data_IF_894663175882
#
_entry.id   IF_894663175882
#
_cell.length_a   1.000
_cell.length_b   1.000
_cell.length_c   1.000
_cell.angle_alpha   90.00
_cell.angle_beta   90.00
_cell.angle_gamma   90.00
#
_symmetry.space_group_name_H-M   'P 1'
#
loop_
_entity.id
_entity.type
_entity.pdbx_description
1 polymer ?
#
# COMPACT_ATOMS: atom_id res chain seq x y z
N UNK A 1 -0.03 -15.31 -49.36
CA UNK A 1 -0.79 -15.43 -50.48
C UNK A 1 0.56 -16.99 -50.45
N UNK A 2 -0.08 -18.12 -49.94
CA UNK A 2 0.52 -19.48 -49.95
C UNK A 2 -0.04 -20.37 -49.63
N UNK A 3 -0.99 -21.21 -50.52
CA UNK A 3 -1.37 -22.86 -50.07
C UNK A 3 -0.08 -23.79 -50.35
N UNK A 4 0.19 -24.66 -49.56
CA UNK A 4 0.33 -26.14 -49.85
C UNK A 4 -0.21 -26.99 -49.14
N UNK A 5 -1.20 -28.35 -49.56
CA UNK A 5 -1.95 -29.04 -49.25
C UNK A 5 -1.23 -30.46 -48.92
N UNK A 6 -1.62 -31.22 -47.65
CA UNK A 6 -0.90 -32.35 -47.28
C UNK A 6 -2.59 -33.53 -46.94
N UNK A 7 -3.06 -34.38 -47.75
CA UNK A 7 -4.22 -35.06 -47.11
C UNK A 7 -3.81 -36.56 -46.61
N UNK A 8 -4.06 -36.47 -45.65
CA UNK A 8 -3.96 -38.10 -44.65
C UNK A 8 -5.27 -38.19 -44.08
N UNK A 9 -5.61 -39.39 -43.87
CA UNK A 9 -6.87 -39.66 -44.01
C UNK A 9 -7.70 -39.65 -42.09
N UNK A 10 -8.88 -39.87 -41.49
CA UNK A 10 -9.22 -39.30 -40.77
C UNK A 10 -9.13 -41.28 -39.99
N UNK A 11 -8.75 -41.11 -38.46
CA UNK A 11 -8.65 -42.64 -37.62
C UNK A 11 -8.86 -41.84 -36.45
N UNK A 12 -10.44 -42.45 -36.02
CA UNK A 12 -10.95 -42.43 -35.10
C UNK A 12 -10.54 -42.10 -33.45
N UNK A 13 -10.59 -41.15 -32.53
CA UNK A 13 -10.10 -41.07 -31.80
C UNK A 13 -10.70 -41.75 -30.67
N UNK A 14 -10.28 -42.88 -30.06
CA UNK A 14 -10.98 -43.55 -28.52
C UNK A 14 -9.38 -43.95 -27.29
N UNK A 15 -10.94 -43.25 -26.66
CA UNK A 15 -9.87 -42.63 -25.48
C UNK A 15 -9.31 -44.63 -24.37
N UNK A 16 -8.03 -44.66 -23.86
CA UNK A 16 -7.86 -45.48 -22.34
C UNK A 16 -6.93 -45.90 -22.66
N UNK A 17 -6.08 -46.30 -21.85
CA UNK A 17 -5.51 -47.45 -21.68
C UNK A 17 -3.90 -47.63 -21.36
N UNK A 18 -3.08 -46.94 -20.41
CA UNK A 18 -2.03 -47.50 -19.91
C UNK A 18 -0.47 -48.03 -20.64
N UNK A 19 0.04 -47.21 -21.03
CA UNK A 19 1.71 -47.93 -21.35
C UNK A 19 2.83 -48.66 -20.66
N UNK A 20 2.62 -49.15 -19.69
CA UNK A 20 3.33 -50.20 -19.03
C UNK A 20 3.87 -51.18 -19.52
N UNK A 21 5.51 -51.40 -20.22
CA UNK A 21 6.10 -52.03 -20.82
C UNK A 21 5.98 -53.45 -20.07
N UNK A 22 5.42 -54.76 -20.80
CA UNK A 22 5.26 -55.99 -19.70
C UNK A 22 6.41 -56.62 -19.90
N UNK A 23 7.05 -57.38 -18.40
CA UNK A 23 8.66 -57.43 -18.36
C UNK A 23 8.11 -58.75 -19.45
N UNK A 24 9.53 -59.53 -20.22
CA UNK A 24 9.54 -60.76 -21.19
C UNK A 24 9.00 -62.22 -20.54
N UNK A 25 8.75 -62.42 -20.89
CA UNK A 25 8.18 -63.96 -20.85
C UNK A 25 9.57 -64.39 -20.24
N UNK A 26 8.97 -65.59 -19.86
CA UNK A 26 10.25 -66.16 -19.13
C UNK A 26 11.07 -66.93 -20.19
N UNK A 27 12.35 -67.04 -20.68
CA UNK A 27 13.02 -67.71 -21.55
C UNK A 27 13.26 -69.20 -21.10
N UNK A 28 12.66 -69.86 -21.93
CA UNK A 28 12.62 -71.66 -21.81
C UNK A 28 14.46 -71.97 -21.26
N UNK A 29 14.38 -72.83 -20.12
CA UNK A 29 15.51 -73.15 -19.57
C UNK A 29 16.55 -73.40 -20.75
N UNK A 30 17.65 -72.96 -20.08
CA UNK A 30 18.96 -73.11 -21.07
C UNK A 30 19.17 -74.95 -21.27
N UNK A 31 20.12 -75.55 -22.12
CA UNK A 31 20.35 -76.56 -22.22
C UNK A 31 21.30 -76.78 -21.05
N UNK A 32 21.56 -76.26 -20.27
CA UNK A 32 22.93 -76.40 -18.77
C UNK A 32 21.52 -76.29 -17.68
N UNK A 33 21.03 -75.77 -17.92
CA UNK A 33 19.59 -75.80 -16.79
C UNK A 33 18.55 -77.19 -17.35
N UNK A 34 18.68 -77.89 -18.13
CA UNK A 34 18.18 -79.24 -18.33
C UNK A 34 19.12 -80.16 -18.03
N UNK A 35 20.46 -79.83 -18.28
CA UNK A 35 21.29 -80.64 -17.62
C UNK A 35 21.30 -81.13 -15.58
N UNK A 36 20.96 -80.15 -15.85
CA UNK A 36 21.20 -79.79 -14.04
C UNK A 36 20.13 -80.34 -13.66
N UNK A 37 18.75 -80.37 -14.30
CA UNK A 37 17.52 -81.21 -13.96
C UNK A 37 17.81 -82.09 -13.98
N UNK A 38 18.03 -83.17 -15.03
CA UNK A 38 18.44 -84.56 -15.39
C UNK A 38 19.31 -85.18 -14.46
N UNK A 39 20.35 -84.40 -13.95
CA UNK A 39 21.39 -84.86 -13.27
C UNK A 39 20.80 -84.85 -11.62
N UNK A 40 20.03 -83.57 -11.22
CA UNK A 40 19.14 -83.88 -9.96
C UNK A 40 18.40 -84.70 -9.97
N UNK A 41 17.27 -85.00 -11.03
CA UNK A 41 16.44 -86.65 -11.21
C UNK A 41 17.59 -88.08 -11.12
N UNK A 42 18.70 -87.99 -11.69
CA UNK A 42 19.20 -88.77 -12.00
C UNK A 42 19.86 -89.24 -10.21
N UNK A 43 19.91 -87.93 -9.28
CA UNK A 43 20.68 -88.26 -8.32
C UNK A 43 19.48 -89.34 -6.96
N UNK A 44 18.16 -89.08 -7.33
CA UNK A 44 17.14 -90.14 -6.79
C UNK A 44 17.38 -91.01 -7.59
N UNK A 45 18.45 -92.09 -7.18
CA UNK A 45 18.44 -93.99 -7.76
C UNK A 45 18.15 -94.17 -6.31
N UNK A 46 17.27 -95.13 -6.35
CA UNK A 46 16.28 -95.95 -5.33
C UNK A 46 17.68 -97.19 -4.66
N UNK A 47 18.74 -96.54 -3.57
CA UNK A 47 19.49 -97.67 -2.95
C UNK A 47 18.75 -98.80 -2.28
N UNK A 48 18.61 -99.84 -3.47
CA UNK A 48 17.88 -100.87 -2.31
C UNK A 48 19.28 -101.90 -1.86
N UNK A 49 20.08 -101.05 -1.66
CA UNK A 49 21.44 -101.99 -0.96
C UNK A 49 20.97 -101.25 0.59
N UNK A 50 20.67 -100.11 0.76
CA UNK A 50 20.32 -99.33 2.13
C UNK A 50 19.08 -99.96 2.86
N UNK A 51 18.09 -100.49 1.82
CA UNK A 51 17.22 -101.07 2.37
C UNK A 51 17.37 -101.98 2.81
N UNK A 52 18.00 -103.44 2.27
CA UNK A 52 18.36 -104.26 3.03
C UNK A 52 19.38 -104.18 4.35
N UNK A 53 20.07 -103.14 4.12
CA UNK A 53 20.94 -103.13 5.37
C UNK A 53 20.05 -102.54 6.60
N UNK A 54 19.24 -101.72 5.93
CA UNK A 54 18.08 -101.17 6.79
C UNK A 54 17.46 -102.72 7.40
N UNK A 55 16.66 -103.38 6.85
CA UNK A 55 16.09 -104.60 6.90
C UNK A 55 16.76 -105.53 7.75
N UNK A 56 17.57 -105.89 7.66
CA UNK A 56 18.69 -106.34 8.67
C UNK A 56 18.96 -106.02 9.94
N UNK A 57 19.22 -104.76 10.15
CA UNK A 57 19.35 -103.92 11.01
C UNK A 57 18.19 -103.81 12.22
N UNK A 58 17.30 -103.95 11.91
CA UNK A 58 15.47 -103.65 11.64
C UNK A 58 15.35 -105.13 12.69
N UNK A 59 15.55 -106.50 12.13
CA UNK A 59 15.44 -107.68 12.34
C UNK A 59 16.78 -108.05 13.57
N UNK A 60 17.82 -107.35 13.61
CA UNK A 60 18.50 -107.30 14.98
C UNK A 60 17.99 -106.87 15.84
N UNK A 61 17.60 -105.69 15.80
CA UNK A 61 17.07 -104.38 16.90
C UNK A 61 15.81 -105.00 17.38
N UNK A 62 14.74 -105.96 16.85
CA UNK A 62 14.02 -106.31 17.29
C UNK A 62 13.87 -107.63 18.13
N UNK A 63 15.11 -108.42 18.22
CA UNK A 63 15.78 -109.54 18.87
C UNK A 63 16.06 -108.84 20.41
N UNK A 64 16.57 -107.76 20.58
CA UNK A 64 16.90 -107.15 21.70
C UNK A 64 15.98 -106.74 22.77
N UNK A 65 16.49 -106.95 23.88
CA UNK A 65 15.67 -106.01 24.98
C UNK A 65 15.42 -104.69 24.82
N UNK A 66 15.54 -103.80 24.53
CA UNK A 66 15.24 -102.68 24.42
C UNK A 66 14.81 -102.31 22.98
N UNK A 67 14.74 -102.92 21.87
CA UNK A 67 13.70 -102.91 20.77
C UNK A 67 12.54 -101.63 20.93
N UNK A 68 11.82 -101.88 21.65
CA UNK A 68 10.73 -100.49 22.22
C UNK A 68 11.05 -99.26 22.16
N UNK A 69 12.26 -98.57 23.19
CA UNK A 69 12.95 -97.37 23.65
C UNK A 69 13.75 -97.12 22.18
N UNK A 70 14.35 -98.05 21.66
CA UNK A 70 15.21 -97.36 20.51
C UNK A 70 13.87 -97.10 19.28
N UNK A 71 13.29 -98.20 19.06
CA UNK A 71 11.73 -97.36 18.10
C UNK A 71 11.48 -96.31 18.63
N UNK A 72 11.46 -95.80 19.76
CA UNK A 72 10.43 -94.30 20.42
C UNK A 72 11.81 -93.62 20.41
N UNK A 73 13.30 -93.50 20.52
CA UNK A 73 13.82 -92.68 20.33
C UNK A 73 13.99 -92.22 18.95
N UNK A 74 13.96 -93.68 17.91
CA UNK A 74 13.84 -93.00 16.27
C UNK A 74 12.71 -92.43 15.65
N UNK A 75 11.63 -92.94 16.37
CA UNK A 75 10.01 -92.37 16.07
C UNK A 75 10.48 -90.43 16.62
N UNK A 76 11.09 -90.17 17.49
CA UNK A 76 11.29 -88.90 18.33
C UNK A 76 12.22 -87.88 17.38
N UNK A 77 13.24 -88.62 16.81
CA UNK A 77 14.24 -88.49 16.24
C UNK A 77 13.79 -87.63 14.39
N UNK A 78 12.66 -88.85 14.09
CA UNK A 78 12.30 -88.66 12.53
C UNK A 78 11.45 -87.46 12.97
N UNK A 79 10.50 -87.23 13.87
CA UNK A 79 9.52 -86.01 14.57
C UNK A 79 10.36 -84.93 14.31
N UNK A 80 11.33 -84.97 15.34
CA UNK A 80 12.51 -83.66 15.34
C UNK A 80 12.60 -83.45 14.00
N UNK A 81 13.45 -84.16 13.02
CA UNK A 81 13.59 -83.92 11.93
C UNK A 81 12.48 -82.88 10.58
N UNK A 82 11.07 -83.81 10.88
CA UNK A 82 10.44 -83.18 10.37
C UNK A 82 10.11 -81.94 10.54
N UNK A 83 9.87 -81.57 11.89
CA UNK A 83 9.89 -80.20 12.47
C UNK A 83 11.11 -79.16 12.41
N UNK A 84 12.34 -79.67 12.28
CA UNK A 84 13.48 -78.78 11.49
C UNK A 84 13.45 -78.58 9.84
N UNK A 85 12.26 -79.42 9.26
CA UNK A 85 12.20 -79.13 7.65
C UNK A 85 11.23 -78.12 7.48
N UNK A 86 10.06 -78.57 8.45
CA UNK A 86 9.13 -77.23 8.14
C UNK A 86 9.52 -76.31 8.78
N UNK A 87 9.99 -76.24 10.21
CA UNK A 87 10.77 -74.28 10.34
C UNK A 87 11.64 -73.97 9.39
N UNK A 88 12.66 -74.83 8.78
CA UNK A 88 13.88 -74.15 7.40
C UNK A 88 12.54 -73.75 6.21
N UNK A 89 11.34 -74.42 5.60
CA UNK A 89 10.25 -74.34 4.97
C UNK A 89 9.62 -73.03 4.96
N UNK A 90 9.27 -72.54 6.64
CA UNK A 90 8.75 -71.35 7.00
C UNK A 90 9.73 -70.06 6.92
N UNK A 91 10.78 -70.44 7.40
CA UNK A 91 12.17 -69.74 7.27
C UNK A 91 12.34 -68.97 5.59
N UNK A 92 12.68 -69.79 5.15
CA UNK A 92 12.34 -69.51 3.66
C UNK A 92 10.95 -68.53 2.98
N UNK A 93 9.95 -69.55 3.08
CA UNK A 93 8.47 -68.25 2.83
C UNK A 93 8.57 -67.01 3.69
N UNK A 94 9.03 -66.73 4.71
CA UNK A 94 9.61 -65.57 5.43
C UNK A 94 10.26 -64.82 4.66
N UNK A 95 11.68 -65.64 4.28
CA UNK A 95 12.51 -64.69 3.42
C UNK A 95 12.51 -63.84 2.18
N UNK A 96 11.26 -64.64 1.14
CA UNK A 96 10.55 -65.25 -0.03
C UNK A 96 9.67 -63.81 0.28
N UNK A 97 8.96 -63.61 1.21
CA UNK A 97 7.60 -62.36 1.74
C UNK A 97 8.50 -61.02 2.27
N UNK A 98 9.44 -61.15 2.38
CA UNK A 98 10.51 -59.74 2.88
C UNK A 98 11.18 -59.55 1.58
N UNK A 99 11.33 -60.38 0.63
CA UNK A 99 12.09 -59.83 -0.52
C UNK A 99 10.69 -59.31 -1.60
N UNK A 100 9.85 -59.89 -1.60
CA UNK A 100 8.42 -59.33 -2.15
C UNK A 100 8.22 -57.80 -1.56
N UNK A 101 8.07 -57.20 -0.36
CA UNK A 101 8.15 -56.38 0.43
C UNK A 101 8.79 -55.20 -0.12
N UNK A 102 10.21 -55.76 0.13
CA UNK A 102 11.37 -54.85 -0.35
C UNK A 102 11.32 -54.26 -2.19
N UNK A 103 10.92 -55.11 -2.52
CA UNK A 103 10.38 -55.01 -4.03
C UNK A 103 8.97 -53.82 -4.29
N UNK A 104 8.35 -54.09 -3.59
CA UNK A 104 6.65 -53.01 -3.53
C UNK A 104 7.43 -51.86 -3.17
N UNK A 105 8.65 -52.16 -2.07
CA UNK A 105 8.86 -50.41 -1.54
C UNK A 105 10.30 -49.83 -2.53
N UNK A 106 10.63 -50.42 -3.37
CA UNK A 106 11.32 -49.82 -4.55
C UNK A 106 10.77 -49.45 -5.47
N UNK A 107 10.07 -50.04 -5.65
CA UNK A 107 8.77 -49.86 -7.11
C UNK A 107 7.99 -48.39 -6.29
N UNK A 108 7.94 -48.51 -5.08
CA UNK A 108 6.46 -47.68 -4.70
C UNK A 108 7.56 -45.54 -4.89
N UNK A 109 8.90 -46.31 -4.36
CA UNK A 109 10.08 -45.23 -4.41
C UNK A 109 10.19 -44.48 -5.18
N UNK A 110 10.50 -45.26 -6.33
CA UNK A 110 10.69 -45.09 -7.48
C UNK A 110 8.93 -44.27 -8.61
N UNK A 111 8.10 -44.56 -8.16
CA UNK A 111 7.07 -43.92 -9.05
C UNK A 111 6.82 -42.42 -7.95
N UNK A 112 7.08 -42.66 -6.42
CA UNK A 112 7.37 -41.41 -5.56
C UNK A 112 8.20 -40.25 -6.47
N UNK A 113 9.34 -40.66 -7.22
CA UNK A 113 10.23 -40.07 -7.44
C UNK A 113 9.83 -39.60 -8.82
N UNK A 114 9.48 -40.29 -9.58
CA UNK A 114 8.44 -39.40 -11.01
C UNK A 114 7.64 -38.77 -11.22
N UNK A 115 6.63 -38.91 -9.31
CA UNK A 115 5.73 -37.87 -9.62
C UNK A 115 6.46 -36.39 -9.14
N UNK A 116 7.16 -36.39 -7.84
CA UNK A 116 8.11 -35.67 -7.57
C UNK A 116 8.35 -34.52 -8.63
N UNK A 117 9.40 -35.89 -10.06
CA UNK A 117 9.60 -34.55 -10.97
C UNK A 117 8.66 -34.16 -12.07
N UNK A 118 7.65 -34.75 -11.87
CA UNK A 118 6.56 -34.42 -12.99
C UNK A 118 5.67 -32.93 -12.50
N UNK A 119 5.72 -33.02 -10.79
CA UNK A 119 5.21 -31.72 -9.60
C UNK A 119 6.24 -30.55 -10.21
N UNK A 120 7.52 -31.33 -10.02
CA UNK A 120 8.45 -30.09 -10.17
C UNK A 120 8.24 -29.47 -11.70
N UNK A 121 8.25 -30.14 -12.51
CA UNK A 121 8.03 -29.16 -14.15
C UNK A 121 6.71 -28.88 -13.92
N UNK A 122 5.72 -29.39 -13.62
CA UNK A 122 4.27 -28.31 -13.20
C UNK A 122 4.43 -27.09 -13.20
N UNK A 123 5.24 -27.05 -11.77
CA UNK A 123 5.49 -26.21 -11.33
C UNK A 123 5.65 -25.04 -11.75
N UNK A 124 7.17 -25.54 -12.46
CA UNK A 124 7.71 -24.73 -13.05
C UNK A 124 6.98 -23.85 -14.19
N UNK A 125 6.33 -24.69 -14.86
CA UNK A 125 5.25 -24.00 -15.73
C UNK A 125 4.07 -23.37 -15.42
N UNK A 126 3.63 -23.13 -14.49
CA UNK A 126 2.37 -22.40 -13.94
C UNK A 126 3.16 -21.38 -13.69
N UNK A 127 4.39 -21.34 -13.00
CA UNK A 127 5.61 -19.76 -13.01
C UNK A 127 5.74 -18.96 -14.07
N UNK A 128 6.13 -19.73 -15.14
CA UNK A 128 6.85 -18.90 -16.15
C UNK A 128 5.25 -18.19 -17.02
N UNK A 129 3.86 -19.31 -16.77
CA UNK A 129 2.85 -18.68 -17.42
C UNK A 129 2.71 -17.68 -16.82
N UNK A 130 2.64 -17.51 -15.21
CA UNK A 130 2.26 -16.34 -14.31
C UNK A 130 3.80 -15.09 -14.80
N UNK A 131 4.55 -15.54 -15.00
CA UNK A 131 5.18 -14.50 -15.26
C UNK A 131 5.61 -13.58 -16.80
N UNK A 132 4.97 -14.82 -17.59
CA UNK A 132 4.16 -13.86 -18.80
C UNK A 132 3.10 -13.47 -18.88
N UNK A 133 1.89 -13.71 -18.23
CA UNK A 133 1.13 -12.80 -17.68
C UNK A 133 1.46 -11.71 -17.33
N UNK A 134 2.04 -11.64 -16.30
CA UNK A 134 2.57 -10.31 -15.74
C UNK A 134 2.82 -9.65 -16.75
N UNK A 135 3.93 -9.76 -17.32
CA UNK A 135 4.57 -9.03 -18.45
C UNK A 135 3.74 -8.53 -19.49
N UNK A 136 3.09 -9.36 -20.11
CA UNK A 136 1.68 -8.61 -20.78
C UNK A 136 1.53 -8.01 -20.35
N UNK A 137 0.86 -7.66 -19.05
CA UNK A 137 0.07 -6.93 -18.60
C UNK A 137 0.64 -5.49 -18.23
N UNK A 138 1.81 -5.80 -18.09
CA UNK A 138 3.03 -4.26 -17.49
C UNK A 138 3.02 -3.84 -19.13
N UNK A 139 3.14 -4.62 -20.07
CA UNK A 139 3.49 -4.32 -21.42
C UNK A 139 2.05 -3.10 -22.14
N UNK A 140 0.87 -3.51 -22.05
CA UNK A 140 -0.40 -3.09 -22.07
C UNK A 140 -0.77 -1.93 -21.43
N UNK A 141 -0.33 -1.58 -20.24
CA UNK A 141 -0.36 -0.72 -19.00
C UNK A 141 0.19 0.27 -19.57
N UNK A 142 1.87 -0.31 -19.98
CA UNK A 142 2.68 0.73 -20.53
C UNK A 142 2.29 1.52 -21.81
N UNK A 143 1.96 0.65 -22.30
CA UNK A 143 0.99 1.18 -23.89
C UNK A 143 -0.14 2.45 -23.65
N UNK A 144 -1.27 1.34 -22.93
CA UNK A 144 -2.14 2.93 -22.52
C UNK A 144 -1.53 3.91 -21.49
N UNK A 145 -0.07 4.52 -20.91
CA UNK A 145 0.23 5.47 -20.38
C UNK A 145 0.89 6.45 -21.27
N UNK A 146 1.60 5.69 -22.37
CA UNK A 146 2.23 6.06 -23.65
C UNK A 146 0.85 6.84 -24.29
N UNK A 147 -0.27 6.22 -24.70
CA UNK A 147 -1.28 6.62 -25.40
C UNK A 147 -1.94 7.88 -24.95
N UNK A 148 -2.19 7.57 -23.50
CA UNK A 148 -2.75 8.71 -22.56
C UNK A 148 -1.99 9.83 -22.68
N UNK A 149 -0.48 9.81 -22.42
CA UNK A 149 0.45 10.97 -22.22
C UNK A 149 0.67 11.65 -24.09
N UNK A 150 0.65 11.22 -24.48
CA UNK A 150 0.27 11.59 -26.22
C UNK A 150 -0.99 13.02 -26.19
N UNK A 151 -2.07 12.04 -25.90
CA UNK A 151 -3.51 12.68 -25.99
C UNK A 151 -2.98 13.77 -24.61
N UNK A 152 -2.46 13.83 -24.10
CA UNK A 152 -2.40 14.92 -22.72
C UNK A 152 -2.04 16.03 -23.61
N UNK A 153 -0.74 15.86 -23.91
CA UNK A 153 0.40 16.52 -25.14
C UNK A 153 -0.21 17.03 -25.91
N UNK A 154 -1.00 16.49 -27.01
CA UNK A 154 -2.26 17.19 -27.88
C UNK A 154 -3.00 18.21 -27.24
N UNK A 155 -3.54 17.85 -26.19
CA UNK A 155 -4.40 18.30 -24.94
C UNK A 155 -3.84 20.21 -25.18
N UNK A 156 -2.67 19.98 -24.10
CA UNK A 156 -2.06 21.42 -24.18
C UNK A 156 -1.39 22.07 -25.54
N UNK A 157 -0.84 21.25 -26.26
CA UNK A 157 -0.63 21.75 -27.71
C UNK A 157 -1.70 22.66 -28.36
N UNK A 158 -2.73 22.27 -28.20
CA UNK A 158 -3.81 23.15 -28.43
C UNK A 158 -4.46 24.05 -27.64
N UNK A 159 -4.14 24.04 -25.93
CA UNK A 159 -4.43 25.07 -25.30
C UNK A 159 -3.45 26.09 -25.43
N UNK A 160 -2.32 25.70 -25.44
CA UNK A 160 -1.11 26.89 -25.55
C UNK A 160 -1.45 27.65 -27.15
N UNK A 161 -1.86 26.87 -28.20
CA UNK A 161 -2.61 27.69 -29.53
C UNK A 161 -3.32 28.71 -29.39
N UNK A 162 -4.43 28.06 -28.09
CA UNK A 162 -5.47 29.02 -28.35
C UNK A 162 -5.23 30.06 -27.08
N UNK A 163 -4.22 29.84 -26.35
CA UNK A 163 -4.02 31.04 -25.33
C UNK A 163 -3.44 31.83 -26.27
N UNK A 164 -2.00 31.69 -27.42
CA UNK A 164 -1.24 32.65 -28.32
C UNK A 164 -2.12 33.34 -29.15
N UNK A 165 -3.09 32.48 -29.71
CA UNK A 165 -3.65 33.25 -30.13
C UNK A 165 -4.58 34.49 -29.51
N UNK A 166 -5.45 34.06 -28.59
CA UNK A 166 -6.38 34.91 -27.84
C UNK A 166 -5.53 36.43 -27.74
N UNK A 167 -4.10 35.71 -27.42
CA UNK A 167 -2.87 37.12 -26.65
C UNK A 167 -3.14 37.83 -27.81
N UNK A 168 -2.26 37.14 -28.91
CA UNK A 168 -1.92 37.63 -30.40
C UNK A 168 -3.81 38.59 -30.83
N UNK A 169 -4.68 38.43 -30.58
CA UNK A 169 -5.81 39.23 -30.42
C UNK A 169 -6.36 39.73 -29.65
N UNK A 170 -5.74 40.25 -28.58
CA UNK A 170 -5.52 41.43 -27.53
C UNK A 170 -4.74 42.24 -27.90
N UNK A 171 -3.46 42.00 -28.44
CA UNK A 171 -2.24 42.58 -28.80
C UNK A 171 -2.54 43.52 -29.90
N UNK A 172 -3.30 42.67 -30.96
CA UNK A 172 -4.19 43.38 -32.30
C UNK A 172 -4.94 44.23 -31.55
N UNK A 173 -5.57 44.17 -31.10
CA UNK A 173 -6.61 45.15 -30.56
C UNK A 173 -6.29 46.52 -30.24
N UNK A 174 -5.23 46.28 -28.96
CA UNK A 174 -4.72 47.15 -27.93
C UNK A 174 -4.17 48.48 -29.05
N UNK A 175 -3.13 47.68 -29.86
CA UNK A 175 -2.79 48.11 -31.17
C UNK A 175 -3.37 49.14 -32.27
N UNK A 176 -4.75 48.65 -32.21
CA UNK A 176 -5.26 49.52 -33.02
C UNK A 176 -6.06 50.39 -32.54
N UNK A 177 -6.39 50.24 -31.05
CA UNK A 177 -6.72 51.48 -30.15
C UNK A 177 -5.81 52.38 -29.91
N UNK A 178 -5.06 52.00 -29.75
CA UNK A 178 -3.75 53.04 -29.75
C UNK A 178 -3.69 53.85 -30.90
N UNK A 179 -3.34 53.17 -31.88
CA UNK A 179 -3.21 54.04 -32.98
C UNK A 179 -4.81 55.12 -33.58
N UNK A 180 -5.84 54.31 -33.15
CA UNK A 180 -6.77 55.50 -33.23
C UNK A 180 -6.70 56.85 -32.56
N UNK A 181 -6.38 56.69 -30.83
CA UNK A 181 -6.02 57.56 -30.11
C UNK A 181 -5.40 58.16 -30.62
N UNK A 182 -4.29 57.53 -30.74
CA UNK A 182 -2.97 58.75 -31.48
C UNK A 182 -3.49 59.53 -32.35
N UNK A 183 -4.15 59.03 -33.38
CA UNK A 183 -4.55 59.71 -34.94
C UNK A 183 -5.66 60.79 -34.47
N UNK A 184 -6.88 60.58 -32.59
CA UNK A 184 -7.61 61.47 -32.35
C UNK A 184 -6.89 62.63 -31.73
N UNK A 185 -5.79 61.86 -31.03
CA UNK A 185 -4.88 63.15 -30.42
C UNK A 185 -4.35 63.78 -31.53
N UNK A 186 -3.93 63.28 -32.60
CA UNK A 186 -3.00 64.06 -33.36
C UNK A 186 -3.62 65.29 -34.07
N UNK A 187 -5.13 64.84 -34.66
CA UNK A 187 -6.15 65.57 -35.03
C UNK A 187 -6.72 66.83 -34.23
N UNK A 188 -7.04 66.42 -32.92
CA UNK A 188 -7.26 67.50 -32.07
C UNK A 188 -5.69 68.58 -31.74
N UNK A 189 -4.95 67.68 -31.46
CA UNK A 189 -3.43 68.75 -31.57
C UNK A 189 -3.51 69.81 -32.75
N UNK A 190 -4.12 69.32 -34.00
CA UNK A 190 -3.69 69.99 -35.13
C UNK A 190 -4.88 71.14 -35.26
N UNK A 191 -6.01 70.88 -34.61
CA UNK A 191 -7.42 71.43 -34.73
C UNK A 191 -6.50 72.72 -33.30
N UNK A 192 -6.55 72.34 -32.40
CA UNK A 192 -6.04 73.42 -31.34
C UNK A 192 -4.84 74.24 -31.84
N UNK A 193 -3.84 73.70 -32.00
CA UNK A 193 -2.88 74.26 -32.82
C UNK A 193 -2.87 75.71 -34.19
N UNK A 194 -4.93 75.15 -34.77
CA UNK A 194 -4.96 76.09 -36.14
C UNK A 194 -6.11 77.22 -35.09
N UNK A 195 -6.67 76.65 -34.12
CA UNK A 195 -7.39 77.79 -33.09
C UNK A 195 -6.71 78.23 -32.13
N UNK A 196 -5.51 78.16 -32.09
CA UNK A 196 -4.12 78.26 -31.38
C UNK A 196 -3.84 79.77 -32.27
N UNK A 197 -3.28 79.15 -33.80
CA UNK A 197 -2.75 80.57 -34.34
C UNK A 197 -4.07 81.75 -34.95
N UNK A 198 -5.29 81.35 -34.81
CA UNK A 198 -6.43 82.03 -35.09
C UNK A 198 -6.20 82.80 -33.65
N UNK A 199 -6.33 82.55 -32.52
CA UNK A 199 -6.39 83.10 -31.22
C UNK A 199 -4.79 83.87 -31.33
N UNK A 200 -3.94 83.29 -31.45
CA UNK A 200 -2.64 84.06 -31.21
C UNK A 200 -2.87 85.79 -32.07
N UNK A 201 -3.79 85.97 -33.09
CA UNK A 201 -3.91 87.57 -33.52
C UNK A 201 -4.73 87.97 -32.20
N UNK A 202 -5.70 87.58 -32.21
CA UNK A 202 -7.03 87.85 -30.49
C UNK A 202 -6.04 88.10 -29.28
N UNK A 203 -5.28 86.90 -29.08
CA UNK A 203 -4.00 86.75 -27.93
C UNK A 203 -3.31 88.11 -28.12
N UNK A 204 -2.74 89.02 -29.21
CA UNK A 204 -1.44 89.89 -29.28
C UNK A 204 -2.75 91.18 -28.82
N UNK A 205 -4.01 91.04 -29.48
CA UNK A 205 -4.99 91.73 -28.81
C UNK A 205 -5.25 92.31 -27.92
N UNK A 206 -5.79 91.19 -27.12
CA UNK A 206 -5.91 91.21 -25.74
C UNK A 206 -4.34 91.41 -24.86
N UNK A 207 -3.34 90.64 -25.21
CA UNK A 207 -2.22 90.83 -24.71
C UNK A 207 -1.98 92.62 -24.54
N UNK A 208 -2.43 93.69 -25.62
CA UNK A 208 -2.23 94.88 -25.30
C UNK A 208 -2.92 95.38 -24.69
N UNK A 209 -4.38 95.08 -23.90
CA UNK A 209 -5.41 95.50 -22.66
C UNK A 209 -4.17 95.20 -21.87
N UNK A 210 -4.41 93.36 -21.73
CA UNK A 210 -4.32 92.60 -20.29
C UNK A 210 -2.66 93.53 -20.38
N UNK A 211 -1.54 93.78 -20.97
CA UNK A 211 -0.23 94.22 -20.71
C UNK A 211 -0.17 95.95 -19.97
N UNK A 212 -1.51 96.50 -19.82
CA UNK A 212 -1.81 97.62 -19.11
C UNK A 212 -2.36 97.34 -17.22
N UNK A 213 -3.27 96.21 -17.97
CA UNK A 213 -3.78 95.73 -16.19
C UNK A 213 -3.01 94.89 -15.56
N UNK A 214 -2.18 93.83 -16.32
CA UNK A 214 -1.29 93.02 -15.72
C UNK A 214 -0.11 93.60 -15.21
N UNK A 215 0.27 94.77 -15.73
CA UNK A 215 1.56 95.68 -15.18
C UNK A 215 1.14 96.33 -13.44
N UNK A 216 -0.26 96.08 -13.10
CA UNK A 216 -0.68 96.45 -11.65
C UNK A 216 -0.90 95.42 -11.13
N UNK A 217 -1.29 94.54 -11.41
CA UNK A 217 -1.81 93.03 -11.13
C UNK A 217 -0.31 91.85 -10.70
N UNK A 218 0.66 91.99 -11.89
CA UNK A 218 2.06 91.40 -10.78
C UNK A 218 2.78 92.05 -10.40
N UNK A 219 2.72 93.18 -9.54
CA UNK A 219 3.00 94.04 -8.82
C UNK A 219 2.15 93.30 -7.25
N UNK A 220 0.95 93.21 -7.11
CA UNK A 220 0.45 92.31 -6.12
C UNK A 220 0.55 90.76 -5.51
N UNK A 221 0.72 90.32 -7.02
CA UNK A 221 0.73 88.61 -6.55
C UNK A 221 2.26 88.19 -6.65
N UNK A 222 2.99 89.10 -6.63
CA UNK A 222 4.17 88.64 -6.23
C UNK A 222 4.49 88.91 -5.17
N UNK A 223 4.17 89.60 -4.01
CA UNK A 223 4.20 89.90 -2.59
C UNK A 223 3.24 88.99 -1.90
N UNK A 224 2.10 88.99 -2.57
CA UNK A 224 1.05 87.90 -2.11
C UNK A 224 1.59 86.38 -2.22
N UNK A 225 1.89 85.86 -3.08
CA UNK A 225 2.47 84.36 -3.19
C UNK A 225 4.11 84.09 -2.47
N UNK A 226 4.64 85.32 -2.38
CA UNK A 226 5.62 85.03 -1.34
C UNK A 226 5.54 84.84 -0.11
N UNK A 227 4.48 85.91 0.49
CA UNK A 227 4.18 85.70 2.26
C UNK A 227 3.58 83.98 2.84
N UNK A 228 2.49 83.89 1.73
CA UNK A 228 1.87 82.12 1.90
C UNK A 228 2.87 80.83 2.15
N UNK A 229 3.57 81.06 1.13
CA UNK A 229 4.54 80.26 1.14
C UNK A 229 5.78 80.09 2.26
N UNK A 230 6.00 80.99 2.62
CA UNK A 230 7.22 81.33 3.50
C UNK A 230 6.42 81.01 5.01
N UNK A 231 4.85 81.50 5.33
CA UNK A 231 4.52 81.30 6.63
C UNK A 231 4.04 79.78 6.51
N UNK A 232 3.64 78.70 5.98
CA UNK A 232 3.21 77.77 6.09
C UNK A 232 4.16 76.91 6.18
N UNK A 233 6.02 77.36 5.90
CA UNK A 233 6.57 76.37 6.18
C UNK A 233 7.48 76.69 7.52
N UNK A 234 7.25 78.02 8.04
CA UNK A 234 7.69 78.73 9.56
C UNK A 234 6.77 77.86 10.17
N UNK A 235 5.45 77.71 9.93
CA UNK A 235 4.49 77.71 10.85
C UNK A 235 4.67 75.60 11.50
N UNK A 236 4.81 74.97 10.53
CA UNK A 236 5.19 74.22 10.12
C UNK A 236 6.76 73.39 10.92
N UNK A 237 7.53 74.23 11.29
CA UNK A 237 9.14 73.95 11.56
C UNK A 237 9.15 74.82 12.90
N UNK A 238 8.25 75.47 13.56
CA UNK A 238 8.17 76.54 14.86
C UNK A 238 7.23 75.47 15.56
N UNK A 239 5.91 74.63 15.62
CA UNK A 239 5.39 73.90 15.95
C UNK A 239 5.73 72.46 16.13
N UNK A 240 6.91 72.71 17.52
CA UNK A 240 7.29 71.04 17.81
C UNK A 240 6.65 70.29 17.92
N UNK A 241 4.38 70.44 18.30
CA UNK A 241 3.61 69.00 17.91
C UNK A 241 3.67 68.55 16.71
N UNK A 242 3.90 69.69 16.18
CA UNK A 242 2.96 69.19 14.46
C UNK A 242 4.29 68.62 13.70
N UNK A 243 5.57 69.28 13.98
CA UNK A 243 7.04 67.63 13.35
C UNK A 243 6.47 66.98 13.98
N UNK A 244 6.47 66.81 15.59
CA UNK A 244 6.42 65.51 16.59
C UNK A 244 5.33 64.34 15.94
N UNK A 245 4.19 65.10 15.49
CA UNK A 245 3.17 64.37 15.42
C UNK A 245 3.40 63.45 13.45
N UNK A 246 4.00 64.45 12.60
CA UNK A 246 4.88 63.90 11.64
C UNK A 246 5.60 63.09 11.30
N UNK A 247 6.55 62.80 12.39
CA UNK A 247 7.44 62.16 12.69
C UNK A 247 6.93 60.94 13.09
N UNK A 248 6.29 61.20 14.04
CA UNK A 248 5.51 60.01 14.50
C UNK A 248 4.80 59.36 13.95
N UNK A 249 3.84 60.24 13.20
CA UNK A 249 3.37 59.30 11.95
C UNK A 249 3.88 58.20 10.67
N UNK A 250 5.08 58.79 10.51
CA UNK A 250 6.05 58.81 9.49
C UNK A 250 6.76 57.19 10.16
N UNK A 251 6.71 57.78 11.69
CA UNK A 251 7.76 56.60 12.13
C UNK A 251 6.44 55.18 12.33
N UNK A 252 5.46 55.89 12.81
CA UNK A 252 4.24 54.59 13.04
C UNK A 252 4.29 53.66 11.20
N UNK A 253 4.23 54.21 10.21
CA UNK A 253 3.75 54.17 9.18
C UNK A 253 5.03 52.75 8.92
N UNK A 254 6.34 53.36 8.88
CA UNK A 254 7.68 52.46 8.75
C UNK A 254 7.60 51.25 9.45
N UNK A 255 7.32 51.27 11.03
CA UNK A 255 7.09 50.74 11.85
C UNK A 255 6.16 49.54 11.73
N UNK A 256 4.72 49.83 11.17
CA UNK A 256 3.70 48.51 10.44
C UNK A 256 4.16 48.27 9.18
N UNK A 257 4.93 48.83 8.30
CA UNK A 257 5.45 48.11 7.45
C UNK A 257 6.59 47.07 7.52
N UNK A 258 7.41 47.44 8.22
CA UNK A 258 8.48 46.36 8.95
C UNK A 258 7.83 45.32 9.76
N UNK A 259 6.79 45.18 10.74
CA UNK A 259 6.17 44.60 11.10
C UNK A 259 5.35 43.62 10.45
N UNK A 260 4.90 43.90 9.30
CA UNK A 260 3.94 43.14 8.36
C UNK A 260 5.24 42.26 7.72
N UNK A 261 6.32 42.88 7.44
CA UNK A 261 7.08 42.20 6.45
C UNK A 261 8.13 40.86 7.27
N UNK A 262 7.90 41.30 8.47
CA UNK A 262 8.65 40.56 9.40
C UNK A 262 7.99 39.15 10.42
N UNK A 263 6.76 39.76 10.41
CA UNK A 263 5.67 39.12 11.36
C UNK A 263 4.26 38.05 10.39
N UNK A 264 4.85 38.25 9.13
CA UNK A 264 3.86 37.04 8.23
C UNK A 264 4.64 35.83 8.12
N UNK A 265 5.83 35.71 8.66
CA UNK A 265 6.56 33.91 8.46
C UNK A 265 6.06 33.34 10.06
N UNK A 266 5.95 33.97 11.28
CA UNK A 266 5.31 33.66 12.26
C UNK A 266 4.13 33.19 11.91
N UNK A 267 3.34 34.12 11.66
CA UNK A 267 1.70 34.35 11.99
C UNK A 267 1.03 32.98 11.12
N UNK A 268 1.95 33.02 9.62
CA UNK A 268 1.66 31.99 8.84
C UNK A 268 1.75 30.46 9.01
N UNK A 269 2.61 30.62 10.20
CA UNK A 269 3.06 28.91 10.68
C UNK A 269 2.26 28.38 12.15
N UNK A 270 1.42 29.81 12.48
CA UNK A 270 0.23 29.49 13.70
C UNK A 270 -0.95 29.90 13.30
N UNK A 271 -1.64 30.20 12.15
CA UNK A 271 -2.56 30.04 10.99
C UNK A 271 -2.59 28.23 10.25
N UNK A 272 -1.50 28.31 9.79
CA UNK A 272 -1.14 26.66 9.76
C UNK A 272 -1.73 25.65 10.60
N UNK A 273 -1.22 25.81 11.71
CA UNK A 273 -1.40 24.87 12.91
C UNK A 273 -3.19 25.04 13.64
N UNK A 274 -3.45 25.55 13.03
CA UNK A 274 -5.05 25.86 13.74
C UNK A 274 -6.08 25.65 12.98
N UNK A 275 -5.96 25.80 11.33
CA UNK A 275 -6.71 25.67 10.53
C UNK A 275 -6.56 23.92 9.49
N UNK A 276 -5.47 23.96 9.15
CA UNK A 276 -4.88 22.70 8.63
C UNK A 276 -5.04 21.45 9.10
N UNK A 277 -5.70 20.76 8.38
CA UNK A 277 -5.99 19.22 8.99
C UNK A 277 -4.68 18.21 8.55
N UNK A 278 -4.48 17.66 9.58
CA UNK A 278 -2.85 17.08 9.48
C UNK A 278 -3.07 15.90 8.70
N UNK A 279 -2.20 15.45 7.53
CA UNK A 279 -2.15 14.37 7.02
C UNK A 279 -2.63 12.72 7.19
N UNK A 280 -2.93 12.71 8.38
CA UNK A 280 -2.83 11.25 8.84
C UNK A 280 -4.68 11.28 9.71
N UNK A 281 -5.42 12.29 9.20
CA UNK A 281 -6.49 12.35 9.77
C UNK A 281 -7.33 12.21 8.57
N UNK A 282 -8.18 11.58 8.52
CA UNK A 282 -8.85 11.26 6.91
C UNK A 282 -10.05 11.99 7.55
N UNK A 283 -11.01 11.95 9.14
CA UNK A 283 -12.18 12.54 8.80
C UNK A 283 -12.07 13.15 10.68
N UNK A 284 -12.25 14.23 10.53
CA UNK A 284 -12.71 14.89 11.54
C UNK A 284 -14.11 15.64 11.39
N UNK A 285 -15.14 15.89 12.51
CA UNK A 285 -15.99 16.57 13.23
C UNK A 285 -15.70 18.29 12.98
N UNK A 286 -14.77 18.99 12.93
CA UNK A 286 -14.00 20.35 12.63
C UNK A 286 -14.43 21.00 11.35
N UNK A 287 -14.88 20.23 10.08
CA UNK A 287 -15.64 20.63 9.26
C UNK A 287 -16.60 20.22 8.80
N UNK A 288 -17.15 19.32 9.15
CA UNK A 288 -18.54 18.54 8.70
C UNK A 288 -19.70 18.63 9.45
N UNK A 289 -20.85 19.70 9.97
CA UNK A 289 -21.33 19.35 10.56
C UNK A 289 -22.99 18.47 10.19
N UNK A 290 -22.61 17.91 8.45
CA UNK A 290 -23.65 17.80 7.87
C UNK A 290 -24.08 16.41 7.86
N UNK A 291 -23.18 15.39 8.31
CA UNK A 291 -23.10 13.91 7.98
C UNK A 291 -23.90 13.43 8.66
N UNK A 292 -24.69 13.74 9.97
CA UNK A 292 -25.20 14.10 11.41
C UNK A 292 -26.72 12.38 10.80
N UNK A 293 -27.49 12.65 9.74
CA UNK A 293 -28.65 12.22 9.75
C UNK A 293 -29.11 11.16 8.87
N UNK A 294 -27.92 10.37 8.86
CA UNK A 294 -28.14 8.82 8.40
C UNK A 294 -28.16 7.56 8.05
N UNK A 295 -27.90 7.43 10.09
CA UNK A 295 -27.97 6.40 10.34
C UNK A 295 -28.55 5.66 11.64
N UNK A 296 -29.47 5.21 11.45
CA UNK A 296 -30.03 4.35 12.85
C UNK A 296 -29.38 3.60 13.46
N UNK A 297 -28.76 4.36 14.94
CA UNK A 297 -27.85 3.24 15.68
C UNK A 297 -29.13 2.07 16.29
N UNK A 298 -28.94 0.79 16.47
CA UNK A 298 -29.59 -0.11 17.05
C UNK A 298 -29.85 -0.07 18.27
N UNK A 299 -31.32 0.03 19.09
CA UNK A 299 -31.57 0.80 20.12
C UNK A 299 -31.41 0.24 20.96
N UNK A 300 -31.12 -1.12 21.40
CA UNK A 300 -29.99 -1.42 22.57
C UNK A 300 -28.24 -1.08 22.41
N UNK A 301 -27.81 -0.52 21.69
CA UNK A 301 -26.65 -0.29 21.33
C UNK A 301 -26.54 1.08 22.08
N UNK A 302 -27.82 1.83 21.51
CA UNK A 302 -27.83 3.44 22.05
C UNK A 302 -27.76 3.50 23.34
N UNK A 303 -28.31 2.75 24.24
CA UNK A 303 -28.72 2.82 25.67
C UNK A 303 -27.18 2.99 26.43
N UNK A 304 -25.77 2.02 25.91
CA UNK A 304 -24.68 1.75 26.49
C UNK A 304 -24.29 3.23 26.25
N UNK A 305 -24.43 3.66 24.55
CA UNK A 305 -23.60 4.58 24.59
C UNK A 305 -23.71 6.34 24.70
N UNK A 306 -25.12 6.02 25.78
CA UNK A 306 -25.84 6.99 26.53
C UNK A 306 -25.06 7.04 27.33
N UNK A 307 -25.01 5.96 28.33
CA UNK A 307 -24.18 5.91 29.54
C UNK A 307 -22.78 5.93 29.60
N UNK A 308 -21.99 5.64 28.12
CA UNK A 308 -20.49 6.33 28.53
C UNK A 308 -20.87 7.55 27.58
N UNK A 309 -21.90 8.21 27.13
CA UNK A 309 -21.19 9.27 26.81
C UNK A 309 -21.18 10.47 27.94
N UNK A 310 -22.25 10.34 28.74
CA UNK A 310 -22.02 10.82 29.80
C UNK A 310 -21.87 10.46 31.28
N UNK A 311 -21.26 9.73 30.68
CA UNK A 311 -19.64 9.17 32.08
C UNK A 311 -18.57 10.22 31.30
N UNK A 312 -18.01 10.28 30.10
CA UNK A 312 -17.35 10.95 29.29
C UNK A 312 -17.62 12.92 29.06
N UNK A 313 -18.65 13.06 29.19
CA UNK A 313 -19.13 14.65 29.40
C UNK A 313 -18.80 15.35 31.09
N UNK A 314 -18.98 14.30 31.89
CA UNK A 314 -18.86 14.32 33.34
C UNK A 314 -17.33 14.57 33.51
N UNK A 315 -16.94 13.53 32.95
CA UNK A 315 -14.65 13.61 32.79
C UNK A 315 -14.50 15.44 32.57
N UNK A 316 -15.11 14.94 31.54
CA UNK A 316 -14.73 16.57 30.67
C UNK A 316 -14.94 17.68 31.48
N UNK A 317 -16.26 18.10 31.90
CA UNK A 317 -16.80 18.54 32.92
C UNK A 317 -16.14 18.80 34.50
N UNK A 318 -15.16 17.62 34.87
CA UNK A 318 -14.58 17.65 35.58
C UNK A 318 -13.29 17.68 36.02
N UNK A 319 -12.62 18.14 34.41
CA UNK A 319 -10.80 17.89 34.44
C UNK A 319 -10.87 16.82 34.38
N UNK A 320 -11.50 15.27 34.60
CA UNK A 320 -10.67 13.92 34.93
C UNK A 320 -9.74 13.49 33.93
N UNK A 321 -9.25 12.28 34.33
CA UNK A 321 -8.46 11.53 33.19
C UNK A 321 -9.36 11.00 32.06
N UNK A 322 -9.21 10.86 30.72
CA UNK A 322 -9.85 10.34 30.22
C UNK A 322 -9.21 8.54 29.84
N UNK A 323 -9.84 7.92 29.67
CA UNK A 323 -9.70 6.56 29.76
C UNK A 323 -9.23 5.64 28.20
N UNK A 324 -8.13 5.56 27.43
CA UNK A 324 -8.18 4.44 26.49
C UNK A 324 -8.64 3.26 26.22
N UNK A 325 -9.80 3.05 25.23
CA UNK A 325 -10.58 2.01 24.91
C UNK A 325 -10.11 1.36 24.21
N UNK A 326 -10.40 0.41 23.88
CA UNK A 326 -10.41 -0.80 22.56
C UNK A 326 -11.44 -1.81 22.14
N UNK A 327 -12.43 -1.27 21.42
CA UNK A 327 -12.97 -2.10 20.45
C UNK A 327 -12.90 -3.29 19.64
N UNK A 328 -13.11 -4.69 20.30
CA UNK A 328 -12.74 -5.58 19.70
C UNK A 328 -14.27 -6.35 18.94
N UNK A 329 -14.53 -6.46 17.64
CA UNK A 329 -15.24 -7.15 17.00
C UNK A 329 -15.30 -7.10 15.47
N UNK A 330 -15.88 -8.23 14.91
CA UNK A 330 -16.11 -8.53 13.24
C UNK A 330 -15.91 -7.39 12.68
N UNK A 331 -15.30 -6.83 11.36
CA UNK A 331 -15.40 -6.02 10.38
C UNK A 331 -17.31 -5.68 9.81
N UNK A 332 -17.82 -4.49 10.24
CA UNK A 332 -19.03 -4.39 9.86
C UNK A 332 -19.97 -4.00 11.25
N UNK A 333 -19.51 -4.18 12.64
CA UNK A 333 -20.33 -3.96 13.64
C UNK A 333 -20.16 -2.50 14.03
N UNK A 334 -20.03 -1.69 13.11
CA UNK A 334 -20.29 -0.48 13.28
C UNK A 334 -19.29 0.60 14.20
N UNK A 335 -18.08 -0.03 14.93
CA UNK A 335 -17.17 0.63 15.76
C UNK A 335 -17.00 2.02 15.24
N UNK A 336 -16.47 1.82 14.21
CA UNK A 336 -16.54 3.41 13.85
C UNK A 336 -16.89 4.43 13.70
N UNK A 337 -18.55 3.84 13.91
CA UNK A 337 -20.03 4.52 13.86
C UNK A 337 -20.24 5.16 15.26
N UNK A 338 -19.90 3.91 16.37
CA UNK A 338 -20.16 4.13 17.53
C UNK A 338 -18.87 5.36 18.17
N UNK A 339 -18.02 5.23 18.03
CA UNK A 339 -16.59 6.54 17.80
C UNK A 339 -17.64 7.27 17.80
N UNK A 340 -17.50 7.96 16.31
CA UNK A 340 -17.99 9.43 15.97
C UNK A 340 -19.51 9.25 17.01
N UNK A 341 -20.47 8.69 17.28
CA UNK A 341 -21.80 9.15 17.83
C UNK A 341 -21.11 9.54 19.13
N UNK A 342 -20.24 8.73 19.94
CA UNK A 342 -19.45 8.72 21.41
C UNK A 342 -19.80 10.29 20.99
N UNK A 343 -18.39 10.60 20.54
CA UNK A 343 -17.60 11.91 20.32
C UNK A 343 -19.03 13.28 20.67
N UNK A 344 -19.75 12.90 19.45
CA UNK A 344 -20.62 13.97 19.36
C UNK A 344 -21.56 14.24 20.64
N UNK A 345 -22.10 12.66 21.24
CA UNK A 345 -23.05 12.82 22.45
C UNK A 345 -22.38 13.44 23.47
N UNK A 346 -21.09 13.24 23.47
CA UNK A 346 -20.08 13.81 24.76
C UNK A 346 -19.92 15.14 24.02
N UNK A 347 -20.11 15.80 23.30
CA UNK A 347 -19.31 17.08 23.24
C UNK A 347 -18.40 17.36 22.94
N UNK A 348 -17.63 16.16 22.69
CA UNK A 348 -16.13 16.27 21.85
C UNK A 348 -15.83 16.24 20.26
N UNK A 349 -14.72 16.69 20.00
CA UNK A 349 -14.64 16.85 18.61
C UNK A 349 -14.27 15.24 18.47
N UNK A 350 -14.35 14.91 17.05
CA UNK A 350 -13.56 13.40 16.14
C UNK A 350 -12.86 13.76 15.41
N UNK A 351 -12.00 12.47 15.85
CA UNK A 351 -10.91 12.42 14.41
C UNK A 351 -10.55 11.33 14.34
N UNK A 352 -10.49 10.60 13.13
CA UNK A 352 -10.05 9.41 12.20
C UNK A 352 -8.81 9.12 11.99
N UNK A 353 -8.10 8.32 12.48
CA UNK A 353 -6.87 7.87 11.47
C UNK A 353 -7.16 6.50 11.37
N UNK A 354 -6.40 5.72 10.50
CA UNK A 354 -6.11 4.58 10.28
C UNK A 354 -4.72 4.23 10.22
N UNK A 355 -4.61 3.08 10.93
CA UNK A 355 -3.31 2.74 11.21
C UNK A 355 -2.63 2.01 10.02
N UNK A 356 -3.45 1.80 9.21
CA UNK A 356 -2.46 1.21 7.88
C UNK A 356 -1.78 2.50 7.15
N UNK A 357 -2.20 3.68 7.22
CA UNK A 357 -2.10 4.93 7.15
C UNK A 357 -0.13 5.30 7.46
N UNK A 358 -0.12 5.06 8.80
CA UNK A 358 1.21 4.95 9.37
C UNK A 358 2.37 4.08 8.44
N UNK A 359 2.15 3.22 8.29
CA UNK A 359 3.26 2.38 7.75
C UNK A 359 3.75 2.76 6.17
N UNK A 360 2.92 3.47 5.31
CA UNK A 360 4.00 4.31 4.24
C UNK A 360 5.19 5.07 4.64
N UNK A 361 4.56 6.09 5.74
CA UNK A 361 4.93 6.98 6.29
C UNK A 361 6.76 7.13 6.51
N UNK A 362 6.82 5.52 7.10
CA UNK A 362 8.35 5.29 7.32
C UNK A 362 8.84 6.47 8.37
N UNK A 363 9.86 7.02 8.47
CA UNK A 363 10.99 7.93 9.08
C UNK A 363 9.72 9.39 9.44
N UNK A 364 8.61 9.30 8.77
CA UNK A 364 8.05 10.68 8.73
C UNK A 364 6.66 10.37 9.77
N UNK A 365 6.55 9.39 9.76
CA UNK A 365 5.62 8.71 10.54
C UNK A 365 5.13 9.12 12.27
N UNK A 366 6.75 9.26 12.30
CA UNK A 366 6.64 10.36 14.28
C UNK A 366 6.38 11.45 13.76
N UNK A 367 7.03 12.33 12.83
CA UNK A 367 6.58 14.02 13.12
C UNK A 367 4.88 14.09 12.68
N UNK A 368 4.53 13.32 12.38
CA UNK A 368 2.87 12.94 11.80
C UNK A 368 2.11 12.75 12.98
N UNK A 369 2.59 11.80 13.44
CA UNK A 369 1.70 11.53 14.69
C UNK A 369 2.06 12.81 16.03
N UNK A 370 3.12 13.32 16.19
CA UNK A 370 3.19 14.52 16.87
C UNK A 370 2.20 15.34 16.45
N UNK A 371 2.60 15.91 14.58
CA UNK A 371 1.17 16.84 14.59
C UNK A 371 0.12 16.89 14.85
N UNK A 372 -0.62 15.35 14.47
CA UNK A 372 -2.20 14.91 14.88
C UNK A 372 -2.06 15.44 16.41
N UNK A 373 -1.58 14.92 17.57
CA UNK A 373 -1.47 15.10 18.91
C UNK A 373 -1.62 16.75 19.62
N UNK A 374 -0.71 17.84 18.29
CA UNK A 374 -0.63 18.82 18.60
C UNK A 374 -1.86 19.44 18.31
N UNK A 375 -2.14 19.15 17.13
CA UNK A 375 -3.91 19.47 16.36
C UNK A 375 -4.97 19.26 17.21
N UNK A 376 -4.71 18.14 18.03
CA UNK A 376 -6.12 17.49 18.76
C UNK A 376 -6.18 18.75 20.18
N UNK A 377 -4.81 19.11 20.72
CA UNK A 377 -4.69 20.05 22.08
C UNK A 377 -5.61 21.44 21.27
N UNK A 378 -5.77 21.82 20.13
CA UNK A 378 -5.70 22.87 19.58
C UNK A 378 -7.39 23.24 19.53
N UNK A 379 -7.85 21.88 19.89
CA UNK A 379 -9.53 21.79 20.06
C UNK A 379 -10.05 22.53 21.32
N UNK A 380 -11.30 23.77 21.33
CA UNK A 380 -11.58 24.24 22.61
C UNK A 380 -12.29 23.25 23.20
N UNK A 381 -13.24 21.82 22.25
CA UNK A 381 -14.19 20.94 23.05
C UNK A 381 -13.42 19.79 23.09
N UNK A 382 -11.93 19.81 23.55
CA UNK A 382 -11.45 18.57 23.21
C UNK A 382 -11.39 17.16 22.06
N UNK A 383 -10.74 16.66 21.89
CA UNK A 383 -10.69 15.65 20.63
C UNK A 383 -10.72 14.19 20.97
N UNK A 384 -11.94 13.22 20.48
CA UNK A 384 -11.67 11.72 20.91
C UNK A 384 -10.89 11.52 19.58
N UNK A 385 -10.05 10.90 19.89
CA UNK A 385 -9.32 10.18 18.75
C UNK A 385 -9.36 8.67 18.36
N UNK A 386 -9.89 8.58 17.09
CA UNK A 386 -10.21 7.02 16.82
C UNK A 386 -9.11 6.37 15.83
N UNK A 387 -8.74 5.05 15.98
CA UNK A 387 -7.44 4.84 15.85
C UNK A 387 -8.30 3.60 14.84
N UNK A 388 -8.65 3.37 13.83
CA UNK A 388 -9.62 2.15 12.86
C UNK A 388 -8.22 0.98 12.41
N UNK A 389 -8.20 0.32 12.32
CA UNK A 389 -7.27 -1.06 12.01
C UNK A 389 -6.22 -0.80 12.93
N UNK A 390 -6.13 -0.67 14.10
CA UNK A 390 -5.12 -0.62 15.23
C UNK A 390 -4.51 -1.50 15.20
N UNK A 391 -4.79 -2.62 14.80
CA UNK A 391 -3.94 -4.04 14.53
C UNK A 391 -2.89 -4.06 14.03
N UNK A 392 -3.18 -3.32 12.56
CA UNK A 392 -1.89 -2.96 11.65
C UNK A 392 -0.71 -2.12 12.23
N UNK A 393 -1.20 -1.43 13.58
CA UNK A 393 -0.27 -0.23 14.02
C UNK A 393 0.57 -0.93 15.43
N UNK A 394 -0.52 -1.64 16.08
CA UNK A 394 -0.04 -2.39 17.60
C UNK A 394 0.49 -3.29 17.34
N UNK A 395 1.41 -3.84 16.70
CA UNK A 395 2.11 -5.54 16.40
C UNK A 395 2.90 -5.75 17.34
N UNK A 396 2.53 -6.91 17.77
CA UNK A 396 3.68 -7.31 19.07
C UNK A 396 5.09 -7.44 18.70
N UNK A 397 6.14 -6.83 19.06
CA UNK A 397 7.77 -6.64 18.54
C UNK A 397 8.20 -7.87 18.64
N UNK A 398 7.67 -9.12 19.01
CA UNK A 398 8.77 -10.82 18.61
C UNK A 398 8.63 -11.62 17.22
N UNK A 399 6.92 -11.44 16.94
CA UNK A 399 6.62 -12.13 15.81
C UNK A 399 7.27 -11.74 14.32
N UNK A 400 7.39 -10.55 14.27
CA UNK A 400 7.54 -9.87 13.34
C UNK A 400 8.76 -8.94 12.90
N UNK A 401 9.62 -8.73 11.58
CA UNK A 401 10.35 -7.87 11.64
C UNK A 401 9.67 -6.09 11.37
N UNK A 402 9.02 -5.87 11.96
CA UNK A 402 8.93 -4.40 12.06
C UNK A 402 9.48 -3.50 11.60
N UNK A 403 9.03 -2.33 10.81
CA UNK A 403 10.32 -1.58 9.94
C UNK A 403 10.77 -0.65 11.17
N UNK A 404 11.72 -0.28 11.24
CA UNK A 404 12.25 0.53 12.13
C UNK A 404 11.84 1.89 11.86
N UNK A 405 11.03 2.49 11.40
CA UNK A 405 10.46 3.62 11.33
C UNK A 405 8.67 3.31 12.11
N UNK A 406 8.55 2.56 11.83
CA UNK A 406 7.17 2.02 12.28
C UNK A 406 7.11 1.60 13.97
N UNK A 407 8.44 1.37 14.61
CA UNK A 407 9.12 1.29 15.77
C UNK A 407 8.78 2.71 16.07
N UNK A 408 9.55 3.61 15.71
CA UNK A 408 9.71 4.88 16.16
C UNK A 408 8.09 5.55 16.41
N UNK A 409 7.54 5.04 15.09
CA UNK A 409 6.41 5.61 15.18
C UNK A 409 5.19 5.24 16.36
N UNK A 410 5.61 4.26 16.76
CA UNK A 410 4.76 3.03 17.94
C UNK A 410 5.20 4.01 19.25
N UNK A 411 6.49 3.96 19.29
CA UNK A 411 6.89 4.22 20.54
C UNK A 411 6.50 5.91 21.28
N UNK A 412 6.58 7.06 19.84
CA UNK A 412 6.35 8.62 19.89
C UNK A 412 4.57 8.04 19.96
N UNK A 413 3.72 7.17 19.35
CA UNK A 413 2.58 7.48 19.85
C UNK A 413 2.25 7.07 21.51
N UNK A 414 2.86 6.31 21.93
CA UNK A 414 2.88 5.11 23.10
C UNK A 414 3.12 6.65 24.42
N UNK A 415 4.31 7.04 24.11
CA UNK A 415 5.10 8.79 24.68
C UNK A 415 3.63 9.42 25.07
N UNK A 416 3.15 9.99 23.80
CA UNK A 416 2.00 10.55 23.62
C UNK A 416 0.62 10.46 24.41
N UNK A 417 0.08 8.84 24.86
CA UNK A 417 -0.80 8.21 25.28
C UNK A 417 -0.73 7.59 26.43
N UNK A 418 0.34 7.68 26.90
CA UNK A 418 0.69 6.72 28.27
C UNK A 418 1.60 8.41 29.06
N UNK A 419 0.84 8.35 29.84
CA UNK A 419 1.66 9.01 31.47
C UNK A 419 2.44 7.97 31.87
N UNK A 420 3.53 8.34 32.63
CA UNK A 420 4.78 7.00 33.02
C UNK A 420 3.48 6.65 34.21
N UNK A 421 3.13 5.53 34.10
CA UNK A 421 2.75 4.47 35.09
C UNK A 421 3.96 4.83 36.50
N UNK A 422 4.03 5.87 37.65
CA UNK A 422 4.75 5.92 38.80
C UNK A 422 4.49 3.97 38.97
N UNK A 423 4.97 3.31 39.15
CA UNK A 423 5.00 1.95 39.70
C UNK A 423 6.55 1.23 39.99
#
# INVERSE_FOLDING_TARGET
MSWLFGYSKPQNSGSGGEGGIPPPPPQPPSKDDKKKIEEAISGFKFDSAALERAAKAARELEKSKHAKEAFELARMNEHTQQLEYQSKIKEYEAGLEQLKIQQIRIQQEERRKTLEEEARIQKHRVEYQDMLARKRQEDQLAQQARMHEETLRKQEESVQKQEALRRQTIEYEANLRHQNELKQIEARLRGEAQVERENRQIRLERSRVEAREHRETVLQSIQTAGSVIGAGLDAFLVDKNKVFTAVGAATVLAGGIYAAKFGMGTMARFIESRIGKPKLVRETSRLNTVDLLRHPIKPTLEAHLRKIAIATRHTKANKGFYRNVLMAGPPGTGKTMFAKSLATHSGLDYAIMTGGDIAPLGGDGVTAVHKVFNWAKTSRKGVLLFVDEADAFLRKREQERISEGMRATLNAFLYRTGEQSQK
#
